data_IF_066818397041
#
_entry.id   IF_066818397041
#
_cell.length_a   1.000
_cell.length_b   1.000
_cell.length_c   1.000
_cell.angle_alpha   90.00
_cell.angle_beta   90.00
_cell.angle_gamma   90.00
#
_symmetry.space_group_name_H-M   'P 1'
#
loop_
_entity.id
_entity.type
_entity.pdbx_description
1 polymer ?
#
# COMPACT_ATOMS: atom_id res chain seq x y z
N UNK A 1 1.85 23.79 -16.86
CA UNK A 1 2.62 22.55 -16.91
C UNK A 1 2.20 21.70 -17.67
N UNK A 2 3.39 21.49 -18.53
CA UNK A 2 3.10 20.50 -19.50
C UNK A 2 3.03 19.43 -19.11
N UNK A 3 2.65 18.07 -20.67
CA UNK A 3 2.47 16.65 -19.93
C UNK A 3 3.52 15.93 -19.45
N UNK A 4 5.02 16.22 -19.31
CA UNK A 4 6.03 15.58 -18.88
C UNK A 4 5.92 15.81 -17.28
N UNK A 5 5.87 17.01 -17.57
CA UNK A 5 5.89 17.47 -15.63
C UNK A 5 4.53 16.99 -15.15
N UNK A 6 3.33 16.72 -16.05
CA UNK A 6 1.84 16.26 -15.30
C UNK A 6 3.05 14.65 -14.90
N UNK A 7 3.35 13.91 -15.80
CA UNK A 7 3.64 12.49 -15.41
C UNK A 7 5.14 12.58 -14.13
N UNK A 8 5.87 13.42 -14.43
CA UNK A 8 6.88 13.35 -13.26
C UNK A 8 6.34 14.04 -11.90
N UNK A 9 5.31 14.27 -11.74
CA UNK A 9 4.27 14.88 -10.90
C UNK A 9 3.68 13.46 -10.13
N UNK A 10 2.80 12.93 -11.23
CA UNK A 10 2.31 11.52 -11.11
C UNK A 10 2.67 10.85 -10.22
N UNK A 11 4.30 10.43 -10.86
CA UNK A 11 5.22 9.44 -10.39
C UNK A 11 5.98 10.05 -9.15
N UNK A 12 5.87 10.82 -8.95
CA UNK A 12 6.23 11.50 -7.65
C UNK A 12 4.89 11.38 -6.52
N UNK A 13 3.99 11.49 -6.90
CA UNK A 13 2.72 11.45 -5.54
C UNK A 13 2.60 9.71 -5.15
N UNK A 14 3.07 9.36 -6.61
CA UNK A 14 2.55 7.94 -6.18
C UNK A 14 3.69 6.89 -5.93
N UNK A 15 4.85 7.24 -5.55
CA UNK A 15 6.10 6.60 -4.73
C UNK A 15 6.33 7.50 -3.38
N UNK A 16 5.34 8.12 -3.34
CA UNK A 16 5.14 9.03 -1.96
C UNK A 16 4.06 8.15 -1.35
N UNK A 17 3.34 8.32 -1.81
CA UNK A 17 2.12 7.52 -1.79
C UNK A 17 2.73 5.65 -1.35
N UNK A 18 3.11 5.00 -2.13
CA UNK A 18 3.63 3.65 -1.50
C UNK A 18 4.42 3.51 -0.25
N UNK A 19 5.54 4.98 -0.28
CA UNK A 19 6.52 4.82 0.76
C UNK A 19 5.62 5.01 2.15
N UNK A 20 4.71 5.98 2.51
CA UNK A 20 3.87 6.02 3.43
C UNK A 20 2.67 4.57 3.61
N UNK A 21 2.29 4.15 2.48
CA UNK A 21 1.56 2.93 2.93
C UNK A 21 2.50 2.00 3.36
N UNK A 22 3.38 1.35 2.70
CA UNK A 22 4.27 0.46 3.52
C UNK A 22 4.73 0.86 4.54
N UNK A 23 4.54 1.63 5.11
CA UNK A 23 4.76 2.12 6.99
C UNK A 23 3.67 1.33 7.48
N UNK A 24 2.41 1.29 7.12
CA UNK A 24 1.12 1.11 7.89
C UNK A 24 1.15 -0.56 8.20
N UNK A 25 0.44 -0.94 9.46
CA UNK A 25 0.17 -2.14 9.74
C UNK A 25 -0.89 -3.23 9.02
N UNK A 26 -1.55 -2.34 7.77
CA UNK A 26 -2.66 -3.13 7.03
C UNK A 26 -2.10 -3.49 6.41
N UNK A 27 -0.59 -3.01 5.43
CA UNK A 27 0.33 -3.62 4.52
C UNK A 27 0.92 -4.65 5.16
N UNK A 28 1.55 -4.23 6.29
CA UNK A 28 2.25 -5.35 6.49
C UNK A 28 1.52 -6.85 6.98
N UNK A 29 -0.16 -6.54 7.40
CA UNK A 29 -1.19 -7.58 7.27
C UNK A 29 -0.88 -8.09 6.25
N UNK A 30 -1.51 -7.47 5.05
CA UNK A 30 -1.42 -7.73 3.62
C UNK A 30 -0.21 -8.61 3.10
N UNK A 31 1.74 -8.23 3.10
CA UNK A 31 2.35 -9.07 3.12
C UNK A 31 2.61 -9.83 3.23
N UNK A 32 2.26 -9.88 4.79
CA UNK A 32 1.93 -11.33 5.03
C UNK A 32 1.77 -12.36 5.24
N UNK A 33 0.49 -12.17 5.15
CA UNK A 33 -0.61 -13.56 4.47
C UNK A 33 -0.31 -13.70 3.03
N UNK A 34 0.25 -12.67 2.30
CA UNK A 34 0.64 -13.45 1.19
C UNK A 34 1.79 -14.13 1.17
N UNK A 35 2.57 -13.60 2.10
CA UNK A 35 3.75 -14.82 1.74
C UNK A 35 3.47 -16.26 2.51
N UNK A 36 2.57 -15.92 3.50
CA UNK A 36 2.14 -17.73 4.07
C UNK A 36 1.59 -18.50 2.50
N UNK A 37 0.72 -17.41 1.93
CA UNK A 37 0.22 -18.29 0.50
C UNK A 37 1.48 -18.64 -0.23
N UNK A 38 2.50 -18.38 -0.23
CA UNK A 38 3.68 -18.71 -0.91
C UNK A 38 4.56 -19.69 -0.34
N UNK A 39 4.39 -19.38 0.91
CA UNK A 39 5.06 -20.75 2.01
C UNK A 39 4.63 -22.08 1.94
N UNK A 40 2.92 -22.18 1.61
CA UNK A 40 2.33 -23.47 1.61
C UNK A 40 2.09 -23.24 -0.06
N UNK A 41 2.12 -22.50 -0.62
CA UNK A 41 2.17 -23.46 -2.24
C UNK A 41 3.78 -23.52 -2.74
N UNK A 42 4.86 -23.40 -1.75
CA UNK A 42 5.82 -23.81 -2.11
C UNK A 42 6.04 -25.09 -1.10
N UNK A 43 5.32 -25.55 -0.36
CA UNK A 43 5.60 -26.56 0.24
C UNK A 43 4.79 -28.14 -0.84
N UNK A 44 5.80 -28.94 -1.19
CA UNK A 44 5.43 -30.20 -2.16
C UNK A 44 5.03 -31.68 -1.55
N UNK A 45 4.85 -31.01 -0.02
CA UNK A 45 3.84 -32.20 0.52
C UNK A 45 2.80 -31.67 1.27
N UNK A 46 2.27 -31.20 0.64
CA UNK A 46 1.02 -29.69 1.29
C UNK A 46 -0.23 -29.73 0.60
N UNK A 47 -1.27 -31.06 1.17
CA UNK A 47 -2.56 -31.39 0.21
C UNK A 47 -3.75 -30.54 1.09
N UNK A 48 -3.33 -30.28 2.46
CA UNK A 48 -4.44 -29.35 3.21
C UNK A 48 -5.15 -27.87 2.64
N UNK A 49 -6.32 -28.64 1.71
CA UNK A 49 -7.31 -28.00 1.03
C UNK A 49 -8.00 -26.77 2.01
N UNK A 50 -7.96 -27.21 3.25
CA UNK A 50 -8.71 -26.47 3.98
C UNK A 50 -7.82 -25.27 4.94
N UNK A 51 -6.58 -25.51 4.84
CA UNK A 51 -5.89 -24.52 5.05
C UNK A 51 -5.39 -23.77 3.64
N UNK A 52 -5.16 -24.43 2.30
CA UNK A 52 -5.35 -23.25 1.11
C UNK A 52 -6.69 -22.55 1.17
N UNK A 53 -7.44 -22.74 1.51
CA UNK A 53 -8.93 -21.86 1.77
C UNK A 53 -8.90 -20.75 2.60
N UNK A 54 -8.27 -21.29 3.61
CA UNK A 54 -8.20 -19.99 5.32
C UNK A 54 -7.24 -18.98 4.37
N UNK A 55 -6.25 -19.62 4.06
CA UNK A 55 -5.22 -18.47 3.74
C UNK A 55 -5.25 -17.67 2.51
N UNK A 56 -6.55 -17.93 1.48
CA UNK A 56 -7.07 -17.08 0.74
C UNK A 56 -7.93 -16.01 1.22
N UNK A 57 -8.73 -16.58 1.95
CA UNK A 57 -9.57 -15.86 2.91
C UNK A 57 -9.11 -14.95 3.89
N UNK A 58 -7.92 -15.62 4.46
CA UNK A 58 -7.07 -14.05 5.49
C UNK A 58 -6.69 -13.19 4.29
N UNK A 59 -5.56 -13.46 3.21
CA UNK A 59 -5.30 -12.56 2.62
C UNK A 59 -6.51 -11.68 1.32
N UNK A 60 -8.08 -12.24 1.59
CA UNK A 60 -8.84 -11.19 1.05
C UNK A 60 -9.64 -10.32 1.96
N UNK A 61 -9.15 -10.93 2.76
CA UNK A 61 -9.25 -9.61 3.91
C UNK A 61 -8.54 -8.84 4.53
N UNK A 62 -6.91 -9.46 4.70
CA UNK A 62 -6.21 -8.31 4.93
C UNK A 62 -6.22 -7.27 3.66
N UNK A 63 -6.93 -7.60 2.02
CA UNK A 63 -6.38 -6.86 0.80
C UNK A 63 -7.90 -6.04 1.29
N UNK A 64 -9.26 -6.26 2.17
CA UNK A 64 -9.89 -5.02 2.13
C UNK A 64 -9.12 -4.21 3.44
N UNK A 65 -8.57 -4.58 4.45
CA UNK A 65 -7.96 -3.47 5.47
C UNK A 65 -7.32 -2.71 4.45
N UNK A 66 -6.46 -3.56 3.44
CA UNK A 66 -5.07 -2.94 2.88
C UNK A 66 -6.16 -1.27 2.11
N UNK A 67 -6.82 -1.52 1.65
CA UNK A 67 -8.13 -0.45 1.21
C UNK A 67 -8.24 1.31 2.04
N UNK A 68 -7.95 0.33 3.66
CA UNK A 68 -8.74 1.79 4.63
C UNK A 68 -7.09 2.75 4.80
N UNK A 69 -6.05 1.27 4.64
CA UNK A 69 -4.43 1.92 4.83
C UNK A 69 -4.38 2.85 3.91
N UNK A 70 -4.70 2.39 2.40
CA UNK A 70 -4.11 3.25 1.20
C UNK A 70 -5.18 4.78 1.14
N UNK A 71 -6.27 4.45 2.04
CA UNK A 71 -7.40 6.17 2.30
C UNK A 71 -6.10 7.12 3.34
N UNK A 72 -5.83 6.68 4.40
CA UNK A 72 -5.07 6.78 5.43
C UNK A 72 -3.75 7.52 4.62
N UNK A 73 -2.87 6.51 4.24
CA UNK A 73 -1.71 6.97 3.59
C UNK A 73 -1.96 7.92 2.53
N UNK A 74 -3.06 8.38 1.71
CA UNK A 74 -3.55 9.26 0.39
C UNK A 74 -3.77 10.43 1.64
N UNK A 75 -4.67 10.43 2.35
CA UNK A 75 -4.58 11.72 3.17
C UNK A 75 -3.23 12.16 4.27
N UNK A 76 -2.46 11.34 4.49
CA UNK A 76 -1.27 11.61 5.23
C UNK A 76 -0.58 12.53 4.06
N UNK A 77 -0.17 11.88 2.67
CA UNK A 77 0.22 12.50 1.53
C UNK A 77 -0.26 14.02 1.14
N UNK A 78 -1.77 14.06 1.44
CA UNK A 78 -2.01 15.03 0.79
C UNK A 78 -1.90 16.12 1.63
N UNK A 79 -1.98 16.06 2.94
CA UNK A 79 -1.47 17.18 3.96
C UNK A 79 -0.13 17.50 3.62
N UNK A 80 0.42 16.41 3.66
CA UNK A 80 2.17 16.87 3.58
C UNK A 80 2.33 17.43 2.00
N UNK A 81 1.66 17.30 1.24
CA UNK A 81 1.81 18.26 -0.28
C UNK A 81 1.41 19.91 -0.03
N UNK A 82 0.44 19.94 0.64
CA UNK A 82 -0.18 20.76 1.08
C UNK A 82 0.65 21.18 2.52
N UNK A 83 0.99 21.38 3.12
CA UNK A 83 2.23 21.62 4.01
C UNK A 83 3.19 22.31 2.99
N UNK A 84 3.71 21.41 2.76
CA UNK A 84 4.94 22.19 1.73
C UNK A 84 4.64 22.78 0.65
N UNK A 85 3.75 23.30 -0.02
CA UNK A 85 2.95 24.33 -1.09
C UNK A 85 2.82 25.34 0.08
N UNK A 86 2.32 25.61 0.86
CA UNK A 86 2.48 26.37 1.94
C UNK A 86 3.42 27.50 2.44
N UNK A 87 4.69 26.35 2.74
CA UNK A 87 5.62 26.92 3.09
C UNK A 87 6.74 27.95 2.29
N UNK A 88 6.38 26.63 0.51
CA UNK A 88 7.13 27.57 -0.43
C UNK A 88 6.53 29.12 -0.45
N UNK A 89 5.14 29.08 -0.22
CA UNK A 89 4.29 30.36 -0.44
C UNK A 89 4.08 31.40 0.59
N UNK A 90 5.20 31.42 1.60
CA UNK A 90 5.16 31.96 3.22
C UNK A 90 6.28 32.64 3.10
N UNK A 91 6.90 32.72 2.24
CA UNK A 91 8.54 33.12 2.12
C UNK A 91 9.06 34.35 1.17
N UNK A 92 7.72 34.76 0.49
CA UNK A 92 6.92 36.10 -0.33
C UNK A 92 6.87 37.36 0.40
#
# INVERSE_FOLDING_TARGET
MNSEDQRKWIDYVDKNLLKVLKTTGEYEAWQDSLLAIVGYATNEEQEDEELAVKLIEDHLSASFELQQGLENARFKISKKLQDEWLLDNSGQ
#
